data_IF_864411929145
#
_entry.id   IF_864411929145
#
_cell.length_a   1.000
_cell.length_b   1.000
_cell.length_c   1.000
_cell.angle_alpha   90.00
_cell.angle_beta   90.00
_cell.angle_gamma   90.00
#
_symmetry.space_group_name_H-M   'P 1'
#
loop_
_entity.id
_entity.type
_entity.pdbx_description
1 polymer ?
#
# COMPACT_ATOMS: atom_id res chain seq x y z
N UNK A 1 -23.52 -1.34 6.61
CA UNK A 1 -22.87 -1.64 5.55
C UNK A 1 -22.43 -0.35 5.50
N UNK A 2 -22.52 1.25 5.27
CA UNK A 2 -22.16 2.35 5.61
C UNK A 2 -21.65 2.44 6.88
N UNK A 3 -21.78 2.14 7.72
CA UNK A 3 -20.71 2.08 8.75
C UNK A 3 -19.32 1.25 9.61
N UNK A 4 -19.35 0.57 8.69
CA UNK A 4 -17.97 -0.36 8.01
C UNK A 4 -17.08 0.31 7.15
N UNK A 5 -17.41 0.97 6.40
CA UNK A 5 -16.64 1.86 5.10
C UNK A 5 -16.62 3.35 6.09
N UNK A 6 -16.90 4.03 6.72
CA UNK A 6 -16.50 4.82 7.43
C UNK A 6 -16.15 4.59 9.01
N UNK A 7 -16.00 3.26 9.37
CA UNK A 7 -15.16 3.21 10.19
C UNK A 7 -13.69 3.00 9.82
N UNK A 8 -13.72 2.27 8.65
CA UNK A 8 -12.17 1.93 7.97
C UNK A 8 -11.50 3.33 7.13
N UNK A 9 -12.73 4.08 6.72
CA UNK A 9 -12.03 5.43 6.28
C UNK A 9 -11.79 5.76 7.62
N UNK A 10 -11.99 6.30 8.60
CA UNK A 10 -12.00 6.85 9.86
C UNK A 10 -10.35 6.53 10.35
N UNK A 11 -9.99 5.12 10.79
CA UNK A 11 -8.57 4.35 11.19
C UNK A 11 -8.17 4.63 10.12
N UNK A 12 -7.91 4.87 8.66
CA UNK A 12 -6.85 5.17 7.72
C UNK A 12 -6.52 6.56 7.45
N UNK A 13 -7.66 7.91 8.32
CA UNK A 13 -7.68 9.01 8.36
C UNK A 13 -6.90 9.35 9.36
N UNK A 14 -6.91 8.77 10.70
CA UNK A 14 -6.01 8.60 11.80
C UNK A 14 -5.07 8.33 12.17
N UNK A 15 -4.19 7.32 11.20
CA UNK A 15 -3.43 6.60 11.05
C UNK A 15 -2.11 7.76 10.04
N UNK A 16 -2.97 8.32 9.20
CA UNK A 16 -2.61 9.32 7.93
C UNK A 16 -2.64 10.79 9.16
N UNK A 17 -2.98 11.16 9.76
CA UNK A 17 -2.75 12.06 10.68
C UNK A 17 -1.79 12.16 11.57
N UNK A 18 -1.86 11.15 12.24
CA UNK A 18 -0.58 10.66 12.98
C UNK A 18 1.01 10.09 12.66
N UNK A 19 1.24 9.77 11.12
CA UNK A 19 1.81 10.13 10.51
C UNK A 19 2.18 11.49 10.04
N UNK A 20 1.39 12.31 9.75
CA UNK A 20 1.48 13.69 9.39
C UNK A 20 2.10 14.41 10.28
N UNK A 21 1.88 14.32 11.77
CA UNK A 21 2.21 15.00 12.74
C UNK A 21 3.40 14.91 13.42
N UNK A 22 4.19 13.60 13.33
CA UNK A 22 5.65 13.51 13.59
C UNK A 22 6.56 13.62 12.48
N UNK A 23 6.04 14.16 11.01
CA UNK A 23 7.04 14.09 10.31
C UNK A 23 7.67 16.17 10.15
N UNK A 24 7.11 16.63 11.35
CA UNK A 24 7.61 18.16 11.63
C UNK A 24 8.62 18.32 12.52
N UNK A 25 9.29 17.00 13.16
CA UNK A 25 10.23 17.25 14.34
C UNK A 25 11.29 16.71 14.67
N UNK A 26 12.47 16.34 13.39
CA UNK A 26 13.63 15.90 13.63
C UNK A 26 14.54 16.00 12.61
N UNK A 27 15.39 16.92 12.02
CA UNK A 27 16.42 16.82 11.48
C UNK A 27 17.46 17.25 12.32
N UNK A 28 18.45 16.59 12.87
CA UNK A 28 19.48 16.69 13.61
C UNK A 28 20.85 15.26 12.87
N UNK A 29 21.16 15.80 11.81
CA UNK A 29 22.70 15.00 11.58
C UNK A 29 23.89 15.22 12.42
N UNK A 30 24.40 13.85 13.10
CA UNK A 30 25.85 13.40 13.36
C UNK A 30 26.42 12.22 12.06
N UNK A 31 27.35 13.14 11.58
CA UNK A 31 28.28 12.46 11.16
C UNK A 31 28.91 11.54 11.63
N UNK A 32 29.16 10.27 11.01
CA UNK A 32 30.60 9.17 11.98
C UNK A 32 30.73 8.70 10.39
N UNK A 33 31.94 8.66 9.94
CA UNK A 33 32.17 7.69 8.64
C UNK A 33 33.55 6.52 9.55
N UNK A 34 32.86 5.61 8.97
CA UNK A 34 33.62 4.32 8.77
C UNK A 34 33.06 3.49 8.42
N UNK A 35 34.37 3.05 7.27
CA UNK A 35 34.50 2.30 5.89
C UNK A 35 34.49 0.90 6.15
N UNK A 36 33.24 0.25 5.94
CA UNK A 36 33.71 -0.91 5.21
C UNK A 36 32.73 -1.03 4.16
N UNK A 37 33.31 -2.08 2.71
CA UNK A 37 32.46 -2.19 1.60
C UNK A 37 31.40 -2.75 1.97
N UNK A 38 30.18 -2.55 2.34
CA UNK A 38 28.70 -2.94 2.99
C UNK A 38 28.27 -3.51 1.32
N UNK A 39 27.92 -4.15 0.88
CA UNK A 39 26.65 -4.90 -0.25
C UNK A 39 25.54 -4.43 0.21
N UNK A 40 25.57 -3.15 0.11
CA UNK A 40 24.13 -2.44 -0.07
C UNK A 40 22.83 -2.75 -0.62
N UNK A 41 21.98 -3.50 -0.09
CA UNK A 41 20.59 -4.44 -0.64
C UNK A 41 20.17 -3.52 -0.92
N UNK A 42 19.76 -4.14 -2.57
CA UNK A 42 18.34 -2.96 -3.26
C UNK A 42 17.21 -2.41 -2.54
N UNK A 43 17.04 -3.79 -1.51
CA UNK A 43 16.02 -3.07 -0.39
C UNK A 43 16.31 -1.81 0.21
N UNK A 44 17.71 -1.94 0.79
CA UNK A 44 18.37 -0.67 1.51
C UNK A 44 18.03 0.17 0.96
N UNK A 45 18.59 0.16 -0.30
CA UNK A 45 18.94 1.27 -1.77
C UNK A 45 17.58 1.98 -1.82
N UNK A 46 17.01 1.27 -2.05
CA UNK A 46 15.13 1.70 -2.56
C UNK A 46 14.35 2.18 -1.35
N UNK A 47 14.63 1.81 -0.11
CA UNK A 47 13.94 2.21 1.56
C UNK A 47 14.48 3.40 1.95
N UNK A 48 15.38 4.27 1.41
CA UNK A 48 16.42 5.10 1.17
C UNK A 48 16.45 6.32 0.63
N UNK A 49 15.88 5.72 -0.71
CA UNK A 49 15.60 6.57 -2.04
C UNK A 49 14.20 7.63 -1.79
N UNK A 50 14.19 8.64 -2.62
CA UNK A 50 13.23 9.53 -2.87
C UNK A 50 11.81 8.77 -3.72
N UNK A 51 12.51 7.66 -4.34
CA UNK A 51 11.59 7.11 -5.34
C UNK A 51 10.27 6.12 -3.98
N UNK A 52 10.97 5.55 -2.97
CA UNK A 52 9.94 5.12 -2.06
C UNK A 52 9.08 6.25 -1.42
N UNK A 53 9.62 7.54 -1.18
CA UNK A 53 9.20 8.62 -0.71
C UNK A 53 7.89 8.56 -1.64
N UNK A 54 7.76 9.37 -3.09
CA UNK A 54 6.80 9.55 -4.23
C UNK A 54 5.99 7.82 -3.94
N UNK A 55 6.17 6.72 -4.16
CA UNK A 55 5.56 5.91 -3.92
C UNK A 55 4.62 5.95 -2.20
N UNK A 56 5.38 6.27 -1.06
CA UNK A 56 4.44 6.42 -0.12
C UNK A 56 3.59 7.42 -0.48
N UNK A 57 4.05 9.20 -0.86
CA UNK A 57 2.74 10.04 -1.09
C UNK A 57 1.97 9.80 -2.16
N UNK A 58 2.01 8.97 -3.03
CA UNK A 58 1.00 8.50 -4.45
C UNK A 58 -0.01 7.87 -3.62
N UNK A 59 0.56 6.57 -3.06
CA UNK A 59 -0.78 5.34 -2.15
C UNK A 59 -1.41 6.63 -0.84
N UNK A 60 -0.83 7.15 -0.16
CA UNK A 60 -1.59 7.71 1.30
C UNK A 60 -2.78 8.68 0.24
N UNK A 61 -2.41 9.65 -0.77
CA UNK A 61 -2.67 10.23 -1.57
C UNK A 61 -4.37 9.43 -2.63
N UNK A 62 -4.18 8.31 -2.93
CA UNK A 62 -4.78 7.29 -3.77
C UNK A 62 -5.96 6.68 -2.78
N UNK A 63 -5.67 6.81 -1.23
CA UNK A 63 -6.20 6.16 0.03
C UNK A 63 -7.28 7.44 0.36
N UNK A 64 -6.87 8.80 0.64
CA UNK A 64 -7.85 10.34 0.49
C UNK A 64 -8.36 10.42 -0.64
N UNK A 65 -8.25 10.06 -1.82
CA UNK A 65 -9.04 10.49 -2.95
C UNK A 65 -10.19 9.63 -2.95
N UNK A 66 -9.76 7.87 -2.57
CA UNK A 66 -11.35 6.88 -2.66
C UNK A 66 -12.13 7.42 -1.19
N UNK A 67 -11.23 7.75 -0.53
CA UNK A 67 -12.61 7.91 0.74
C UNK A 67 -13.35 9.03 0.56
N UNK A 68 -12.30 10.12 0.02
CA UNK A 68 -13.70 11.16 -0.09
C UNK A 68 -14.31 11.27 -1.20
N UNK A 69 -14.27 10.25 -2.64
CA UNK A 69 -14.93 9.46 -3.46
C UNK A 69 -16.06 8.99 -2.30
N UNK A 70 -15.65 7.91 -1.87
CA UNK A 70 -16.82 7.11 -1.47
C UNK A 70 -17.89 8.00 0.02
N UNK A 71 -17.46 8.68 0.55
CA UNK A 71 -18.22 9.34 1.29
C UNK A 71 -18.84 10.73 0.83
N UNK A 72 -18.54 11.25 -0.50
CA UNK A 72 -19.08 12.39 -1.30
C UNK A 72 -19.88 12.03 -3.07
N UNK A 73 -19.21 12.13 -3.65
CA UNK A 73 -19.34 11.92 -5.06
C UNK A 73 -20.31 10.55 -5.08
N UNK A 74 -19.34 9.45 -5.37
CA UNK A 74 -19.37 8.26 -5.18
C UNK A 74 -20.49 7.42 -4.61
N UNK A 75 -21.03 7.99 -3.83
CA UNK A 75 -22.44 7.93 -2.77
C UNK A 75 -23.29 8.39 -3.13
N UNK A 76 -23.50 9.88 -3.75
CA UNK A 76 -24.48 10.28 -4.33
C UNK A 76 -24.89 8.99 -6.01
N UNK A 77 -23.91 9.12 -6.51
CA UNK A 77 -23.52 7.88 -7.90
C UNK A 77 -24.37 6.29 -7.42
N UNK A 78 -24.07 6.11 -6.44
CA UNK A 78 -24.33 4.69 -5.68
C UNK A 78 -25.60 4.70 -5.54
N UNK A 79 -26.44 5.45 -5.77
CA UNK A 79 -28.08 5.92 -4.93
C UNK A 79 -29.07 5.51 -6.30
N UNK A 80 -28.25 6.41 -6.85
CA UNK A 80 -28.90 6.17 -8.64
C UNK A 80 -28.79 5.38 -9.35
N UNK A 81 -27.74 4.02 -8.87
CA UNK A 81 -27.99 2.99 -9.85
C UNK A 81 -28.98 1.90 -9.75
N UNK A 82 -29.50 1.27 -10.33
CA UNK A 82 -30.25 0.46 -10.31
C UNK A 82 -30.24 -1.32 -10.54
N UNK A 83 -31.05 -2.28 -10.09
CA UNK A 83 -30.54 -3.53 -9.90
C UNK A 83 -29.23 -4.08 -9.44
N UNK A 84 -28.60 -5.00 -10.25
CA UNK A 84 -27.26 -5.44 -10.06
C UNK A 84 -26.41 -4.85 -9.83
N UNK A 85 -26.30 -3.42 -10.81
CA UNK A 85 -25.35 -2.54 -10.61
C UNK A 85 -24.73 -1.94 -9.22
N UNK A 86 -25.90 -1.43 -8.21
CA UNK A 86 -25.84 -1.75 -6.79
C UNK A 86 -25.34 -2.39 -6.39
N UNK A 87 -25.76 -3.62 -6.15
CA UNK A 87 -24.70 -4.65 -5.52
C UNK A 87 -23.42 -4.73 -6.09
N UNK A 88 -23.15 -4.60 -7.12
CA UNK A 88 -21.65 -4.54 -8.42
C UNK A 88 -20.77 -3.16 -7.47
N UNK A 89 -21.43 -2.17 -7.26
CA UNK A 89 -20.94 -0.71 -6.96
C UNK A 89 -20.51 -1.66 -5.56
N UNK A 90 -21.27 -1.89 -4.71
CA UNK A 90 -20.74 -2.12 -3.29
C UNK A 90 -19.57 -2.79 -3.37
N UNK A 91 -19.64 -3.95 -4.01
CA UNK A 91 -18.76 -5.34 -4.26
C UNK A 91 -16.87 -4.79 -4.19
N UNK A 92 -17.29 -3.92 -5.55
CA UNK A 92 -15.64 -3.09 -5.64
C UNK A 92 -15.35 -2.23 -4.75
N UNK A 93 -16.38 -1.55 -4.41
CA UNK A 93 -15.87 -0.55 -3.28
C UNK A 93 -15.68 -1.24 -2.05
N UNK A 94 -15.79 -2.65 -1.89
CA UNK A 94 -14.88 -3.22 -1.25
C UNK A 94 -14.09 -3.91 -1.61
N UNK A 95 -13.60 -4.47 -2.41
CA UNK A 95 -12.75 -4.64 -3.11
C UNK A 95 -11.23 -3.87 -3.13
N UNK A 96 -11.49 -2.72 -3.58
CA UNK A 96 -11.08 -1.22 -3.81
C UNK A 96 -10.38 -1.20 -2.47
N UNK A 97 -11.20 -0.88 -1.10
CA UNK A 97 -10.80 -0.54 -0.26
C UNK A 97 -10.11 -1.40 0.48
N UNK A 98 -10.35 -2.86 0.36
CA UNK A 98 -9.62 -4.08 0.97
C UNK A 98 -8.22 -3.47 0.42
N UNK A 99 -8.07 -4.00 -1.10
CA UNK A 99 -6.98 -3.44 -1.69
C UNK A 99 -5.88 -2.51 -0.87
N UNK A 100 -6.42 -1.16 -0.39
CA UNK A 100 -5.23 0.23 -0.62
C UNK A 100 -5.44 0.01 0.84
N UNK A 101 -5.71 -0.45 1.83
CA UNK A 101 -5.61 -0.83 3.18
C UNK A 101 -4.78 -2.05 3.38
N UNK A 102 -4.36 -2.94 2.75
CA UNK A 102 -3.08 -3.55 2.08
C UNK A 102 -1.78 -3.32 1.56
N UNK A 103 -2.22 -2.65 0.42
CA UNK A 103 -1.01 -1.52 -0.04
C UNK A 103 -0.33 -0.24 1.37
N UNK A 104 -1.70 0.50 1.83
CA UNK A 104 -1.24 1.33 2.85
C UNK A 104 -0.36 0.80 3.86
N UNK A 105 -0.57 -0.66 4.26
CA UNK A 105 -0.09 -1.45 5.73
C UNK A 105 1.34 -1.55 4.58
N UNK A 106 1.37 -1.89 3.96
CA UNK A 106 2.71 -2.32 3.54
C UNK A 106 3.44 -1.17 3.62
N UNK A 107 3.02 0.28 3.04
CA UNK A 107 3.75 1.39 2.78
C UNK A 107 4.21 1.78 4.41
N UNK A 108 3.03 1.99 5.56
CA UNK A 108 3.30 2.33 6.75
C UNK A 108 5.01 0.87 7.12
N UNK A 109 4.62 -0.34 6.72
CA UNK A 109 5.68 -1.14 7.42
C UNK A 109 6.90 -0.65 6.84
N UNK A 110 7.02 -0.01 5.71
CA UNK A 110 8.51 0.05 4.76
C UNK A 110 9.22 1.44 5.46
N UNK A 111 7.90 2.70 5.86
CA UNK A 111 8.28 3.81 6.48
C UNK A 111 8.87 3.51 7.74
N UNK A 112 7.83 2.91 8.16
CA UNK A 112 8.73 2.32 9.76
C UNK A 112 10.00 2.19 9.82
N UNK A 113 10.53 1.44 9.65
CA UNK A 113 11.57 0.54 8.95
C UNK A 113 12.58 1.58 8.46
N UNK A 114 12.21 2.82 7.82
CA UNK A 114 12.78 3.50 7.70
C UNK A 114 13.54 4.49 8.32
N UNK A 115 12.88 4.87 8.96
CA UNK A 115 12.15 5.70 10.34
C UNK A 115 13.16 5.26 11.59
N UNK A 116 13.59 3.75 11.33
CA UNK A 116 14.17 3.43 12.52
C UNK A 116 13.17 3.08 13.97
N UNK A 117 11.87 3.26 13.42
CA UNK A 117 10.57 3.09 14.95
C UNK A 117 11.10 1.43 14.88
N UNK A 118 11.01 0.68 13.68
CA UNK A 118 10.83 -0.67 14.04
C UNK A 118 12.49 -1.54 13.28
N UNK A 119 12.26 -2.65 13.99
CA UNK A 119 13.44 -3.56 13.58
C UNK A 119 13.01 -4.18 11.92
N UNK A 120 13.99 -4.77 11.17
CA UNK A 120 13.93 -5.53 10.24
C UNK A 120 13.18 -6.90 10.16
N UNK A 121 13.19 -7.53 11.94
CA UNK A 121 12.65 -8.70 12.05
C UNK A 121 11.17 -8.45 12.57
N UNK A 122 11.06 -7.09 13.25
CA UNK A 122 9.19 -6.81 13.11
C UNK A 122 8.94 -6.65 11.62
N UNK A 123 9.53 -6.19 10.91
CA UNK A 123 9.40 -5.59 9.39
C UNK A 123 8.36 -6.45 8.52
N UNK A 124 9.57 -7.72 9.03
CA UNK A 124 9.44 -8.65 8.12
C UNK A 124 8.32 -9.29 8.73
N UNK A 125 8.54 -9.69 9.80
CA UNK A 125 7.22 -10.25 10.53
C UNK A 125 5.77 -9.40 10.58
N UNK A 126 5.74 -8.28 10.76
CA UNK A 126 4.60 -7.27 10.09
C UNK A 126 4.04 -7.80 8.25
N UNK A 127 5.42 -7.73 7.61
CA UNK A 127 5.02 -7.66 6.22
C UNK A 127 4.03 -9.18 5.56
N UNK A 128 4.85 -10.58 6.67
CA UNK A 128 3.57 -11.55 6.30
C UNK A 128 2.56 -11.58 6.28
N UNK A 129 1.91 -10.32 7.16
CA UNK A 129 0.27 -10.43 7.67
C UNK A 129 -0.68 -9.90 6.55
N UNK A 130 0.25 -8.93 5.98
CA UNK A 130 -0.13 -7.78 4.83
C UNK A 130 -0.06 -9.24 3.14
N UNK A 131 -1.47 -9.22 3.12
CA UNK A 131 -1.85 -9.82 1.77
C UNK A 131 -1.59 -8.88 0.54
N UNK A 132 -0.77 -9.11 0.30
CA UNK A 132 -0.47 -8.47 -1.65
C UNK A 132 -1.24 -9.34 -2.51
N UNK A 133 -2.20 -9.94 -2.38
CA UNK A 133 -2.69 -10.82 -3.50
C UNK A 133 -4.12 -9.55 -3.76
N UNK A 134 -4.06 -9.74 -4.88
CA UNK A 134 -4.71 -8.96 -6.32
C UNK A 134 -6.14 -9.89 -6.43
N UNK A 135 -7.42 -9.15 -5.72
CA UNK A 135 -8.21 -9.94 -6.44
C UNK A 135 -8.20 -9.39 -7.91
N UNK A 136 -8.97 -10.44 -8.77
CA UNK A 136 -9.23 -10.44 -10.19
C UNK A 136 -9.04 -8.74 -10.93
N UNK A 137 -8.55 -8.03 -11.84
CA UNK A 137 -9.21 -6.79 -12.67
C UNK A 137 -11.01 -7.08 -13.15
N UNK A 138 -11.42 -6.32 -12.48
CA UNK A 138 -12.79 -6.83 -12.42
C UNK A 138 -13.43 -6.28 -14.11
N UNK A 139 -12.73 -5.89 -14.40
CA UNK A 139 -13.02 -5.40 -16.60
C UNK A 139 -13.90 -6.36 -17.03
N UNK A 140 -13.78 -8.00 -16.60
CA UNK A 140 -14.43 -9.04 -17.17
C UNK A 140 -15.57 -9.12 -16.59
N UNK A 141 -16.02 -8.61 -15.44
CA UNK A 141 -17.21 -8.71 -14.73
C UNK A 141 -18.37 -7.53 -15.44
N UNK A 142 -19.37 -8.76 -15.76
CA UNK A 142 -20.57 -8.75 -16.42
C UNK A 142 -21.58 -6.99 -15.58
N UNK A 143 -21.63 -5.78 -16.21
CA UNK A 143 -22.50 -5.01 -15.77
C UNK A 143 -21.18 -3.82 -15.24
N UNK A 144 -19.78 -4.34 -15.58
CA UNK A 144 -18.48 -3.40 -15.33
C UNK A 144 -18.79 -2.18 -15.50
N UNK A 145 -19.39 -2.12 -17.06
CA UNK A 145 -19.57 -0.92 -17.74
C UNK A 145 -20.35 0.37 -17.12
N UNK A 146 -21.42 -0.26 -16.58
CA UNK A 146 -22.40 0.40 -15.83
C UNK A 146 -22.19 1.05 -14.77
N UNK A 147 -20.72 0.77 -13.69
CA UNK A 147 -20.29 1.57 -12.73
C UNK A 147 -20.08 3.09 -12.74
N UNK A 148 -19.94 3.73 -12.06
CA UNK A 148 -19.62 5.13 -12.34
C UNK A 148 -18.33 5.20 -12.95
N UNK A 149 -17.69 6.20 -13.17
CA UNK A 149 -16.27 6.36 -14.05
C UNK A 149 -15.18 6.72 -13.16
N UNK A 150 -15.51 7.43 -11.91
CA UNK A 150 -14.79 8.28 -10.65
C UNK A 150 -14.59 6.36 -10.08
N UNK A 151 -15.74 5.40 -10.00
CA UNK A 151 -14.64 4.38 -9.26
C UNK A 151 -14.18 3.74 -9.67
N UNK A 152 -14.40 3.53 -11.09
CA UNK A 152 -13.53 2.98 -12.31
C UNK A 152 -12.07 3.13 -12.20
N UNK A 153 -11.64 4.55 -12.29
CA UNK A 153 -10.82 5.16 -12.39
C UNK A 153 -9.86 4.92 -11.30
N UNK A 154 -10.67 4.66 -9.71
CA UNK A 154 -10.02 4.47 -8.55
C UNK A 154 -9.49 2.94 -8.43
N UNK A 155 -10.10 2.42 -8.93
CA UNK A 155 -10.23 0.57 -9.31
C UNK A 155 -8.93 0.37 -10.21
N UNK A 156 -9.03 1.25 -11.35
CA UNK A 156 -7.14 1.24 -12.43
C UNK A 156 -6.39 1.60 -11.43
N UNK A 157 -6.04 2.79 -10.75
CA UNK A 157 -5.22 3.71 -9.62
C UNK A 157 -4.84 2.62 -9.02
N UNK A 158 -5.84 1.88 -8.09
CA UNK A 158 -5.32 0.83 -7.14
C UNK A 158 -4.36 -0.48 -8.03
N UNK A 159 -4.94 -0.76 -9.04
CA UNK A 159 -4.30 -2.03 -9.11
C UNK A 159 -2.71 -1.55 -9.94
N UNK A 160 -2.39 -0.63 -10.74
CA UNK A 160 -1.43 0.26 -10.79
C UNK A 160 -0.49 0.63 -9.69
N UNK A 161 -1.17 1.10 -8.67
CA UNK A 161 -0.11 1.15 -7.76
C UNK A 161 -0.01 -0.43 -7.47
N UNK A 162 -0.70 -1.36 -7.01
CA UNK A 162 -0.73 -2.59 -6.58
C UNK A 162 0.59 -3.63 -7.15
N UNK A 163 0.27 -3.37 -8.37
CA UNK A 163 1.49 -4.20 -9.12
C UNK A 163 3.20 -3.51 -8.98
N UNK A 164 3.00 -2.35 -8.64
CA UNK A 164 4.28 -2.12 -8.37
C UNK A 164 5.16 -1.92 -7.27
N UNK A 165 4.37 -1.97 -6.22
CA UNK A 165 4.27 -2.29 -4.67
C UNK A 165 5.21 -3.86 -4.49
N UNK A 166 4.00 -4.91 -5.59
CA UNK A 166 4.19 -6.19 -5.82
C UNK A 166 5.50 -6.65 -6.13
N UNK A 167 5.53 -5.69 -7.61
CA UNK A 167 7.65 -6.22 -7.46
C UNK A 167 8.52 -5.60 -6.96
N UNK A 168 8.18 -4.42 -6.07
CA UNK A 168 9.03 -4.03 -5.64
C UNK A 168 9.14 -4.66 -4.47
N UNK A 169 8.40 -5.35 -3.57
CA UNK A 169 7.91 -6.42 -2.23
C UNK A 169 8.79 -7.87 -2.87
N UNK A 170 8.71 -8.15 -3.96
CA UNK A 170 9.68 -9.47 -4.23
C UNK A 170 10.78 -8.75 -4.54
N UNK A 171 11.07 -7.65 -5.60
CA UNK A 171 12.85 -7.52 -5.36
C UNK A 171 13.40 -7.65 -4.16
N UNK A 172 12.97 -6.95 -2.96
CA UNK A 172 13.18 -6.58 -1.60
C UNK A 172 13.19 -8.00 -1.13
N UNK A 173 12.41 -8.90 -1.47
CA UNK A 173 12.84 -10.60 -0.41
C UNK A 173 13.34 -11.42 -1.17
N UNK A 174 14.03 -11.26 -2.37
CA UNK A 174 15.40 -12.03 -2.67
C UNK A 174 16.67 -11.61 -2.31
N UNK A 175 16.84 -10.83 -1.66
CA UNK A 175 18.16 -10.25 -0.96
C UNK A 175 18.20 -10.96 0.18
N UNK A 176 17.37 -11.57 1.04
CA UNK A 176 17.14 -12.35 2.52
C UNK A 176 16.68 -13.70 2.31
N UNK A 177 17.49 -14.44 1.47
CA UNK A 177 17.44 -16.08 1.52
C UNK A 177 18.32 -15.97 1.99
N UNK A 178 18.21 -16.66 3.48
CA UNK A 178 19.55 -17.06 4.06
C UNK A 178 20.14 -18.74 3.57
N UNK A 179 19.50 -19.43 2.80
CA UNK A 179 19.11 -20.90 2.89
C UNK A 179 20.03 -21.19 1.52
N UNK A 180 20.46 -19.56 0.57
CA UNK A 180 21.52 -20.17 -0.52
C UNK A 180 23.17 -20.06 -0.26
N UNK A 181 23.53 -20.42 0.66
CA UNK A 181 24.82 -20.40 1.45
C UNK A 181 25.32 -22.04 1.96
N UNK A 182 24.30 -22.72 1.67
CA UNK A 182 24.61 -24.21 2.29
C UNK A 182 24.71 -25.41 0.81
N UNK A 183 25.07 -25.18 -0.34
CA UNK A 183 25.34 -26.16 -1.49
C UNK A 183 26.74 -25.48 -1.96
N UNK A 184 27.80 -25.43 -1.06
CA UNK A 184 29.19 -25.65 -2.06
C UNK A 184 29.48 -27.29 -1.81
N UNK A 185 29.52 -28.05 -2.48
CA UNK A 185 30.16 -29.20 -2.38
C UNK A 185 31.69 -29.45 -2.29
N UNK A 186 32.09 -29.87 -1.26
CA UNK A 186 33.53 -30.15 -0.96
C UNK A 186 34.13 -31.28 -2.26
N UNK A 187 34.56 -30.32 -3.13
CA UNK A 187 35.70 -32.00 -3.57
C UNK A 187 36.98 -31.53 -3.36
#
# INVERSE_FOLDING_TARGET
MVFYVQSVVLVISGLAFVSYRVMNNKYRVDGSLSGSPTTVSFGERFQSSEQFDHIFKEGMALVERTAAYLDGPGRKEAKALVGGAGVLYATESMRLTTRLLDLASWLLIRRALKEGEITEEEASKKRRRVKLQAFGRPAHVKGYGDLPDGLKALIDESFSLHDRIVQLDRAMSVGVDPDAVQERPEN
#
